data_IF_451476054622
#
_entry.id   IF_451476054622
#
_cell.length_a   1.000
_cell.length_b   1.000
_cell.length_c   1.000
_cell.angle_alpha   90.00
_cell.angle_beta   90.00
_cell.angle_gamma   90.00
#
_symmetry.space_group_name_H-M   'P 1'
#
loop_
_entity.id
_entity.type
_entity.pdbx_description
1 polymer ?
#
# COMPACT_ATOMS: atom_id res chain seq x y z
N UNK A 1 -2.53 9.97 -15.15
CA UNK A 1 -1.99 8.92 -15.53
C UNK A 1 -2.45 8.19 -14.59
N UNK A 2 -2.35 6.74 -14.41
CA UNK A 2 -2.63 5.40 -13.64
C UNK A 2 -4.23 5.80 -13.49
N UNK A 3 -5.71 5.67 -13.55
CA UNK A 3 -7.19 5.58 -13.24
C UNK A 3 -7.09 4.60 -12.38
N UNK A 4 -7.97 4.71 -11.29
CA UNK A 4 -8.07 4.11 -10.34
C UNK A 4 -9.76 4.31 -10.21
N UNK A 5 -10.70 3.40 -10.21
CA UNK A 5 -11.87 3.67 -10.28
C UNK A 5 -12.59 2.91 -8.60
N UNK A 6 -13.70 3.52 -8.03
CA UNK A 6 -14.61 3.46 -6.79
C UNK A 6 -15.59 3.87 -6.94
N UNK A 7 -16.53 3.06 -5.93
CA UNK A 7 -17.88 3.61 -6.18
C UNK A 7 -18.52 3.83 -4.28
N UNK A 8 -19.29 5.54 -4.93
CA UNK A 8 -19.76 5.86 -3.36
C UNK A 8 -21.06 6.66 -3.99
N UNK A 9 -21.93 6.14 -2.78
CA UNK A 9 -23.22 6.34 -3.06
C UNK A 9 -23.97 6.19 -4.10
N UNK A 10 -23.69 5.37 -4.85
CA UNK A 10 -24.43 4.85 -6.11
C UNK A 10 -23.41 5.12 -7.33
N UNK A 11 -23.04 6.27 -7.46
CA UNK A 11 -22.48 6.75 -8.43
C UNK A 11 -20.79 6.29 -8.28
N UNK A 12 -20.09 6.18 -9.58
CA UNK A 12 -18.99 6.05 -10.17
C UNK A 12 -17.99 6.57 -9.99
N UNK A 13 -17.00 6.98 -9.79
CA UNK A 13 -15.72 7.75 -9.51
C UNK A 13 -14.49 7.12 -9.95
N UNK A 14 -13.45 7.94 -10.17
CA UNK A 14 -12.52 7.58 -11.28
C UNK A 14 -11.28 8.88 -10.87
N UNK A 15 -10.05 8.45 -9.72
CA UNK A 15 -8.92 9.14 -10.04
C UNK A 15 -7.63 9.07 -10.69
N UNK A 16 -7.01 9.48 -10.98
CA UNK A 16 -5.40 9.87 -11.39
C UNK A 16 -5.03 10.46 -11.13
N UNK A 17 -3.53 10.46 -11.61
CA UNK A 17 -2.65 11.71 -11.38
C UNK A 17 -2.20 12.40 -12.24
N UNK A 18 -2.14 13.42 -11.95
CA UNK A 18 -1.73 14.54 -12.67
C UNK A 18 -1.35 15.88 -12.48
N UNK A 19 -0.67 16.24 -13.36
CA UNK A 19 0.20 17.83 -12.45
C UNK A 19 -0.72 18.93 -12.65
N UNK A 20 -1.10 19.60 -11.90
CA UNK A 20 -1.58 21.38 -12.07
C UNK A 20 -0.69 21.92 -12.35
N UNK A 21 -0.76 22.97 -12.97
CA UNK A 21 -0.13 24.14 -13.16
C UNK A 21 0.20 24.72 -11.60
N UNK A 22 1.44 24.99 -10.97
CA UNK A 22 1.65 25.83 -9.24
C UNK A 22 1.70 24.37 -8.45
N UNK A 23 1.28 22.89 -8.75
CA UNK A 23 1.46 22.22 -7.93
C UNK A 23 2.71 21.36 -7.69
N UNK A 24 3.76 21.39 -7.22
CA UNK A 24 5.06 20.93 -6.71
C UNK A 24 4.85 19.44 -6.51
N UNK A 25 3.93 19.01 -6.19
CA UNK A 25 3.93 17.20 -5.65
C UNK A 25 2.90 16.21 -6.49
N UNK A 26 2.50 17.34 -7.49
CA UNK A 26 1.31 16.62 -8.44
C UNK A 26 -0.13 16.98 -7.47
N UNK A 27 -1.12 16.47 -8.30
CA UNK A 27 -2.29 16.03 -7.71
C UNK A 27 -2.89 14.78 -8.25
N UNK A 28 -3.99 14.73 -7.44
CA UNK A 28 -5.02 13.52 -7.38
C UNK A 28 -6.75 14.19 -8.10
N UNK A 29 -6.71 13.69 -9.03
CA UNK A 29 -7.54 14.45 -10.05
C UNK A 29 -8.98 13.40 -9.91
N UNK A 30 -10.32 14.06 -9.90
CA UNK A 30 -11.51 13.23 -9.18
C UNK A 30 -12.24 13.72 -10.58
N UNK A 31 -12.83 12.79 -11.75
CA UNK A 31 -13.96 12.35 -11.85
C UNK A 31 -15.23 11.71 -11.33
N UNK A 32 -16.15 12.15 -11.96
CA UNK A 32 -17.47 11.03 -11.81
C UNK A 32 -18.03 10.58 -12.73
N UNK A 33 -18.75 9.55 -12.86
CA UNK A 33 -20.04 9.06 -14.32
C UNK A 33 -21.22 8.35 -13.17
N UNK A 34 -21.62 8.41 -14.05
CA UNK A 34 -23.08 7.35 -13.60
C UNK A 34 -23.09 5.87 -14.23
N UNK A 35 -22.54 6.00 -15.43
CA UNK A 35 -22.46 4.61 -16.95
C UNK A 35 -21.38 3.73 -16.26
N UNK A 36 -19.99 4.30 -16.52
CA UNK A 36 -18.79 4.38 -16.15
C UNK A 36 -18.13 4.64 -17.45
N UNK A 37 -18.84 5.15 -18.86
CA UNK A 37 -18.56 5.93 -20.32
C UNK A 37 -18.36 7.12 -20.50
N UNK A 38 -19.38 7.60 -19.34
CA UNK A 38 -18.61 9.49 -19.83
C UNK A 38 -18.70 9.93 -18.75
N UNK A 39 -17.23 10.62 -18.28
CA UNK A 39 -17.09 10.81 -16.88
C UNK A 39 -17.20 12.42 -17.15
N UNK A 40 -17.08 13.15 -16.34
CA UNK A 40 -17.48 14.95 -15.83
C UNK A 40 -16.15 15.13 -14.75
N UNK A 41 -15.13 15.77 -15.20
CA UNK A 41 -13.76 16.41 -14.24
C UNK A 41 -14.47 16.75 -12.90
N UNK A 42 -14.54 16.60 -11.72
CA UNK A 42 -15.01 16.86 -10.64
C UNK A 42 -13.87 17.99 -10.05
N UNK A 43 -12.71 18.31 -10.29
CA UNK A 43 -11.67 19.02 -9.64
C UNK A 43 -10.65 17.92 -8.97
N UNK A 44 -10.40 18.23 -8.30
CA UNK A 44 -8.83 17.84 -7.45
C UNK A 44 -9.38 17.21 -6.10
N UNK A 45 -9.15 15.88 -5.59
CA UNK A 45 -9.24 15.26 -4.73
C UNK A 45 -8.23 15.35 -3.79
N UNK A 46 -7.42 15.68 -4.33
CA UNK A 46 -5.71 15.75 -3.15
C UNK A 46 -4.87 16.11 -3.91
N UNK A 47 -4.13 17.47 -2.96
CA UNK A 47 -2.56 17.27 -3.53
C UNK A 47 -1.87 16.39 -2.89
N UNK A 48 -1.02 16.50 -3.64
CA UNK A 48 0.38 15.28 -3.52
C UNK A 48 1.02 15.38 -1.84
N UNK A 49 2.07 14.76 -1.56
CA UNK A 49 2.95 15.08 -0.24
C UNK A 49 3.49 16.18 -0.68
N UNK A 50 3.62 17.25 -0.09
CA UNK A 50 4.42 18.82 -0.25
C UNK A 50 5.71 18.27 -0.13
N UNK A 51 6.16 17.32 0.95
CA UNK A 51 7.49 16.87 1.17
C UNK A 51 8.41 16.22 0.28
N UNK A 52 7.51 15.49 -0.89
CA UNK A 52 8.60 14.98 -2.13
C UNK A 52 8.32 16.14 -3.05
N UNK A 53 9.18 16.67 -3.05
CA UNK A 53 9.29 17.48 -4.82
C UNK A 53 9.19 16.73 -5.90
N UNK A 54 8.41 15.90 -6.12
CA UNK A 54 8.35 14.92 -7.64
C UNK A 54 6.48 14.67 -7.82
N UNK A 55 6.17 13.95 -8.78
CA UNK A 55 5.02 13.71 -9.25
C UNK A 55 4.55 12.64 -8.68
N UNK A 56 3.23 11.95 -8.74
CA UNK A 56 3.03 10.82 -8.26
C UNK A 56 2.49 10.36 -9.15
N UNK A 57 2.21 8.73 -9.30
CA UNK A 57 1.77 7.66 -10.00
C UNK A 57 0.39 6.88 -8.71
N UNK A 58 0.35 6.13 -9.58
CA UNK A 58 -0.71 4.92 -9.07
C UNK A 58 -1.23 5.05 -8.14
N UNK A 59 -2.27 6.03 -7.96
CA UNK A 59 -3.53 6.75 -6.82
C UNK A 59 -4.42 5.22 -7.05
N UNK A 60 -4.85 5.25 -5.58
CA UNK A 60 -5.95 4.22 -5.53
C UNK A 60 -6.18 4.72 -4.02
N UNK A 61 -7.81 4.46 -4.50
CA UNK A 61 -9.02 5.23 -3.15
C UNK A 61 -9.65 4.65 -2.98
N UNK A 62 -9.98 4.53 -1.54
CA UNK A 62 -10.65 3.09 -0.82
C UNK A 62 -11.26 3.16 0.47
N UNK A 63 -11.99 2.61 0.75
CA UNK A 63 -12.73 2.41 1.81
C UNK A 63 -11.92 1.54 2.79
N UNK A 64 -11.84 1.81 4.10
CA UNK A 64 -10.99 1.05 5.46
C UNK A 64 -11.81 0.95 6.43
N UNK A 65 -12.54 0.15 7.06
CA UNK A 65 -13.65 0.14 8.24
C UNK A 65 -14.46 1.60 7.66
N UNK A 66 -14.68 2.56 8.31
CA UNK A 66 -15.61 3.81 8.28
C UNK A 66 -15.01 5.01 7.82
N UNK A 67 -13.41 4.33 7.39
CA UNK A 67 -12.87 5.84 6.48
C UNK A 67 -11.67 5.75 5.44
N UNK A 68 -11.35 6.42 4.60
CA UNK A 68 -10.92 6.40 3.78
C UNK A 68 -9.27 6.28 3.23
N UNK A 69 -8.97 5.82 2.86
CA UNK A 69 -7.60 5.51 2.02
C UNK A 69 -6.88 6.22 1.11
N UNK A 70 -5.87 7.02 0.81
CA UNK A 70 -5.42 7.00 -0.30
C UNK A 70 -4.15 6.94 -0.35
N UNK A 71 -3.54 6.40 -1.41
CA UNK A 71 -2.65 5.64 -1.33
C UNK A 71 -1.73 6.36 -2.98
N UNK A 72 -1.21 6.66 -2.90
CA UNK A 72 0.21 7.01 -3.71
C UNK A 72 1.81 6.44 -4.14
N UNK A 73 2.09 6.58 -5.28
CA UNK A 73 3.70 5.95 -5.67
C UNK A 73 4.34 7.47 -6.08
N UNK A 74 5.48 8.09 -5.37
CA UNK A 74 5.82 9.16 -5.89
C UNK A 74 7.11 9.17 -5.92
N UNK A 75 7.38 8.35 -6.49
CA UNK A 75 9.48 7.85 -7.03
C UNK A 75 9.95 7.71 -5.80
N UNK A 76 9.61 6.88 -5.09
CA UNK A 76 10.42 7.29 -3.73
C UNK A 76 9.34 5.61 -2.93
N UNK A 77 9.84 5.83 -1.35
CA UNK A 77 8.28 5.34 -0.76
C UNK A 77 6.83 5.14 -0.88
N UNK A 78 6.00 3.79 -1.52
CA UNK A 78 4.49 4.20 -1.22
C UNK A 78 4.21 4.93 0.16
N UNK A 79 2.98 6.43 -0.02
CA UNK A 79 2.47 7.28 0.79
C UNK A 79 1.40 6.74 0.80
N UNK A 80 0.71 6.83 1.95
CA UNK A 80 -1.06 7.08 2.12
C UNK A 80 -1.55 8.10 3.78
N UNK A 81 -2.38 8.61 3.41
CA UNK A 81 -2.91 9.40 3.94
C UNK A 81 -4.93 8.86 4.34
N UNK A 82 -5.20 8.81 5.75
CA UNK A 82 -6.33 8.34 5.95
C UNK A 82 -7.21 9.90 6.18
N UNK A 83 -8.19 9.90 5.86
CA UNK A 83 -9.30 10.84 5.58
C UNK A 83 -11.01 10.77 5.75
N UNK A 84 -11.68 11.55 5.18
CA UNK A 84 -13.12 11.43 4.78
C UNK A 84 -12.78 11.60 3.45
N UNK A 85 -14.03 11.16 2.98
CA UNK A 85 -14.75 11.66 1.49
C UNK A 85 -15.79 12.61 1.57
N UNK A 86 -15.45 13.77 1.42
CA UNK A 86 -16.71 14.86 2.00
C UNK A 86 -16.58 16.11 0.54
N UNK A 87 -17.79 15.92 -0.03
CA UNK A 87 -18.00 16.93 -0.92
C UNK A 87 -17.07 16.89 -2.27
N UNK A 88 -16.61 15.62 -2.53
CA UNK A 88 -15.75 15.59 -3.80
C UNK A 88 -14.20 15.88 -3.33
N UNK A 89 -13.76 15.68 -1.77
CA UNK A 89 -13.00 16.09 -1.73
C UNK A 89 -12.28 15.08 -1.02
N UNK A 90 -10.86 14.94 -0.52
CA UNK A 90 -10.24 13.48 0.31
C UNK A 90 -9.93 14.98 1.66
N UNK A 91 -10.62 14.86 2.71
CA UNK A 91 -10.57 15.65 3.80
C UNK A 91 -9.86 14.81 4.99
N UNK A 92 -8.54 16.07 5.65
CA UNK A 92 -7.70 15.34 6.83
C UNK A 92 -6.79 14.31 6.30
N UNK A 93 -6.20 14.14 7.91
CA UNK A 93 -5.14 13.00 7.31
C UNK A 93 -3.33 13.73 7.23
N UNK A 94 -2.72 12.88 7.73
CA UNK A 94 -1.02 12.84 7.34
C UNK A 94 -0.84 12.44 6.21
N UNK A 95 0.00 12.92 5.49
CA UNK A 95 1.02 11.77 4.36
C UNK A 95 2.31 10.76 5.83
N UNK A 96 1.72 9.54 5.35
CA UNK A 96 2.77 8.78 5.83
C UNK A 96 3.27 7.68 5.09
N UNK A 97 4.44 7.21 5.66
CA UNK A 97 4.56 5.51 4.47
C UNK A 97 4.21 4.47 4.83
N UNK A 98 3.42 3.78 3.93
CA UNK A 98 2.47 2.91 3.51
C UNK A 98 3.62 1.61 3.71
N UNK A 99 4.48 1.75 3.34
CA UNK A 99 6.19 0.17 3.57
C UNK A 99 6.93 0.90 3.80
N UNK A 100 8.05 -0.14 4.64
CA UNK A 100 9.22 0.25 4.91
C UNK A 100 10.08 -0.48 4.25
N UNK A 101 9.99 -1.22 3.16
CA UNK A 101 11.16 -1.50 2.05
C UNK A 101 11.54 -0.27 1.18
N UNK A 102 12.31 -0.69 0.20
CA UNK A 102 12.45 0.73 -0.69
C UNK A 102 11.95 -0.08 -2.14
N UNK A 103 11.72 -1.73 -2.43
CA UNK A 103 11.77 -1.87 -3.31
C UNK A 103 9.91 -1.97 -3.70
N UNK A 104 9.07 -2.14 -2.45
CA UNK A 104 7.79 -1.95 -2.63
C UNK A 104 6.93 -0.62 -3.56
N UNK A 105 6.34 -0.45 -4.68
CA UNK A 105 5.79 0.40 -5.85
C UNK A 105 4.50 0.26 -6.56
N UNK A 106 4.14 1.11 -7.10
CA UNK A 106 3.19 1.07 -7.75
C UNK A 106 2.09 -0.02 -7.46
N UNK A 107 1.11 0.16 -6.26
CA UNK A 107 0.32 -0.52 -5.62
C UNK A 107 -1.40 -0.42 -6.55
N UNK A 108 -1.79 -1.82 -6.44
CA UNK A 108 -3.27 -1.62 -7.03
C UNK A 108 -3.83 -2.21 -5.40
N UNK A 109 -5.21 -1.67 -5.14
CA UNK A 109 -6.02 -2.17 -4.45
C UNK A 109 -7.27 -2.84 -5.29
N UNK A 110 -8.06 -3.52 -4.23
CA UNK A 110 -8.99 -4.55 -5.06
C UNK A 110 -9.58 -4.66 -3.86
N UNK A 111 -10.94 -4.71 -3.83
CA UNK A 111 -11.95 -5.66 -3.06
C UNK A 111 -11.94 -7.08 -2.49
N UNK A 112 -11.20 -7.42 -2.03
CA UNK A 112 -11.90 -8.74 -0.94
C UNK A 112 -13.52 -8.97 -0.18
N UNK A 113 -13.77 -9.91 -0.32
CA UNK A 113 -14.45 -10.72 0.43
C UNK A 113 -15.27 -9.65 2.12
N UNK A 114 -16.12 -9.69 2.22
CA UNK A 114 -16.31 -9.10 3.23
C UNK A 114 -15.71 -7.35 3.29
N UNK A 115 -15.71 -7.03 2.55
CA UNK A 115 -15.34 -5.24 2.73
C UNK A 115 -13.91 -5.35 2.56
N UNK A 116 -12.86 -6.69 2.60
CA UNK A 116 -11.56 -6.14 3.01
C UNK A 116 -10.83 -5.36 2.32
N UNK A 117 -9.84 -4.55 2.34
CA UNK A 117 -9.01 -4.00 1.28
C UNK A 117 -7.87 -4.63 1.25
N UNK A 118 -7.74 -5.27 -0.24
CA UNK A 118 -6.30 -6.03 0.00
C UNK A 118 -5.48 -5.06 -1.51
N UNK A 119 -4.59 -5.40 -1.00
CA UNK A 119 -3.47 -4.71 -1.98
C UNK A 119 -2.15 -5.69 -2.35
N UNK A 120 -1.40 -5.44 -3.93
CA UNK A 120 -0.42 -5.56 -4.43
C UNK A 120 0.51 -4.64 -4.78
N UNK A 121 1.45 -4.80 -4.97
CA UNK A 121 2.45 -3.88 -5.18
C UNK A 121 3.95 -4.49 -5.90
N UNK A 122 4.09 -3.96 -6.78
CA UNK A 122 5.68 -3.89 -7.84
C UNK A 122 7.24 -3.86 -6.90
N UNK A 123 7.37 -5.18 -6.63
CA UNK A 123 8.90 -5.08 -6.03
C UNK A 123 10.00 -5.14 -7.12
N UNK A 124 10.00 -3.75 -7.00
CA UNK A 124 11.36 -3.40 -7.89
C UNK A 124 12.65 -4.05 -7.70
N UNK A 125 13.57 -4.39 -8.05
CA UNK A 125 14.89 -5.31 -8.52
C UNK A 125 15.57 -6.63 -8.26
N UNK A 126 14.36 -7.08 -8.09
CA UNK A 126 15.14 -8.89 -8.29
C UNK A 126 14.95 -8.94 -9.61
N UNK A 127 15.62 -9.91 -9.94
CA UNK A 127 15.57 -9.98 -11.62
C UNK A 127 16.28 -11.29 -12.14
N UNK A 128 15.57 -11.55 -12.84
CA UNK A 128 16.45 -12.88 -13.33
C UNK A 128 16.61 -13.05 -15.22
N UNK A 129 17.08 -14.20 -15.63
CA UNK A 129 16.90 -13.83 -17.04
C UNK A 129 15.65 -14.25 -17.33
N UNK A 130 15.46 -13.07 -18.64
CA UNK A 130 14.33 -12.98 -19.50
C UNK A 130 13.14 -12.11 -18.42
N UNK A 131 13.13 -11.45 -16.86
CA UNK A 131 12.46 -10.73 -16.12
C UNK A 131 12.92 -9.81 -15.44
N UNK A 132 12.02 -8.64 -14.98
CA UNK A 132 12.88 -7.96 -14.04
C UNK A 132 11.55 -7.75 -13.13
N UNK A 133 11.65 -7.42 -11.39
CA UNK A 133 10.71 -7.02 -10.74
C UNK A 133 9.50 -8.35 -10.67
N UNK A 134 8.86 -8.54 -9.42
CA UNK A 134 7.95 -9.15 -9.00
C UNK A 134 6.93 -8.81 -8.31
N UNK A 135 5.49 -9.07 -8.52
CA UNK A 135 4.41 -8.61 -7.70
C UNK A 135 4.73 -9.06 -6.27
N UNK A 136 3.84 -8.19 -5.55
CA UNK A 136 4.31 -8.72 -3.69
C UNK A 136 2.92 -9.79 -3.58
N UNK A 137 2.82 -10.43 -2.78
CA UNK A 137 1.66 -11.49 -2.21
C UNK A 137 0.93 -10.07 -1.65
N UNK A 138 -0.13 -10.47 -1.76
CA UNK A 138 -1.57 -9.89 -1.93
C UNK A 138 -1.11 -9.91 -0.01
N UNK A 139 -2.03 -8.51 0.57
CA UNK A 139 -1.95 -7.81 1.65
C UNK A 139 -3.10 -7.13 2.16
N UNK A 140 -4.13 -7.46 3.11
CA UNK A 140 -4.78 -7.25 3.57
C UNK A 140 -4.24 -5.74 4.15
N UNK A 141 -5.19 -4.71 4.03
CA UNK A 141 -5.29 -3.16 4.76
C UNK A 141 -6.19 -3.10 5.61
N UNK A 142 -5.84 -2.86 6.95
CA UNK A 142 -6.45 -2.55 8.11
C UNK A 142 -6.28 -1.09 8.53
N UNK A 143 -7.47 -0.55 8.98
CA UNK A 143 -7.10 0.74 9.67
C UNK A 143 -6.99 0.66 11.15
N UNK A 144 -6.12 0.65 11.62
CA UNK A 144 -5.54 0.80 13.17
C UNK A 144 -6.28 2.39 13.89
N UNK A 145 -5.73 2.46 15.16
CA UNK A 145 -5.61 3.60 15.79
C UNK A 145 -5.22 4.69 15.01
N UNK A 146 -5.58 5.79 15.51
CA UNK A 146 -4.43 7.15 14.85
C UNK A 146 -4.67 7.24 13.67
N UNK A 147 -5.90 6.83 12.92
CA UNK A 147 -5.74 6.84 11.23
C UNK A 147 -4.74 6.11 10.74
N UNK A 148 -3.83 5.10 11.43
CA UNK A 148 -2.59 4.57 11.08
C UNK A 148 -3.31 2.85 9.99
N UNK A 149 -2.72 3.06 9.02
CA UNK A 149 -2.87 1.51 8.10
C UNK A 149 -2.15 0.09 8.73
N UNK A 150 -2.33 -0.65 9.14
CA UNK A 150 -1.38 -1.87 8.82
C UNK A 150 -1.67 -2.77 7.64
N UNK A 151 -0.60 -3.19 7.26
CA UNK A 151 -0.87 -4.10 6.54
C UNK A 151 -0.05 -5.69 6.79
N UNK A 152 -0.98 -6.91 6.61
CA UNK A 152 -0.59 -7.95 6.48
C UNK A 152 -0.83 -8.89 5.39
N UNK A 153 0.08 -9.69 5.59
CA UNK A 153 -0.23 -11.16 4.60
C UNK A 153 -1.70 -11.86 4.16
N UNK A 154 -2.24 -11.80 3.36
CA UNK A 154 -4.01 -12.46 3.37
C UNK A 154 -3.91 -13.73 3.88
N UNK A 155 -4.70 -13.89 4.44
CA UNK A 155 -5.13 -15.22 5.17
C UNK A 155 -5.16 -16.15 4.85
N UNK A 156 -5.46 -16.69 3.29
CA UNK A 156 -5.62 -17.45 2.56
C UNK A 156 -4.01 -18.01 1.91
N UNK A 157 -3.07 -16.90 1.86
CA UNK A 157 -1.76 -18.02 1.74
C UNK A 157 -1.24 -18.96 3.43
N UNK A 158 -1.81 -18.74 4.31
CA UNK A 158 -1.82 -20.38 4.95
C UNK A 158 -1.83 -21.70 4.47
N UNK A 159 -2.73 -21.31 3.63
CA UNK A 159 -3.01 -23.05 2.88
C UNK A 159 -1.67 -23.36 2.04
N UNK A 160 -0.87 -22.30 2.18
CA UNK A 160 0.77 -22.62 1.45
C UNK A 160 1.52 -23.50 2.45
N UNK A 161 1.35 -22.66 3.76
CA UNK A 161 2.41 -23.00 4.54
C UNK A 161 2.70 -24.58 4.72
N UNK A 162 3.95 -25.07 4.61
CA UNK A 162 4.82 -26.66 4.51
C UNK A 162 5.64 -26.48 5.75
N UNK A 163 5.90 -27.55 6.21
CA UNK A 163 7.11 -28.00 7.04
C UNK A 163 7.96 -26.57 8.27
N UNK A 164 6.79 -26.48 9.06
CA UNK A 164 6.97 -25.49 9.78
C UNK A 164 7.67 -26.09 10.88
N UNK A 165 9.32 -25.40 10.85
CA UNK A 165 10.23 -25.26 12.00
C UNK A 165 9.99 -23.87 12.94
N UNK A 166 10.29 -24.27 14.14
CA UNK A 166 10.05 -23.33 15.17
C UNK A 166 12.36 -23.43 15.62
N UNK A 167 12.42 -22.44 15.73
CA UNK A 167 13.94 -21.83 16.32
C UNK A 167 13.66 -20.96 17.13
N UNK A 168 13.94 -21.03 18.34
CA UNK A 168 14.60 -20.02 19.85
C UNK A 168 16.05 -19.48 19.55
N UNK A 169 15.92 -18.67 19.51
CA UNK A 169 17.67 -18.29 19.93
C UNK A 169 18.04 -16.65 20.41
N UNK A 170 19.03 -16.57 21.56
CA UNK A 170 19.51 -15.17 21.79
C UNK A 170 20.09 -14.65 20.77
N UNK A 171 19.71 -13.30 21.08
CA UNK A 171 20.69 -11.98 19.77
C UNK A 171 20.97 -11.17 20.99
N UNK A 172 21.74 -10.86 21.01
CA UNK A 172 22.66 -9.66 21.46
C UNK A 172 22.27 -8.45 20.60
N UNK A 173 21.85 -7.28 21.56
CA UNK A 173 21.87 -5.88 20.71
C UNK A 173 22.91 -5.49 19.73
N UNK A 174 22.85 -4.96 18.95
CA UNK A 174 24.15 -4.46 18.01
C UNK A 174 24.48 -5.63 17.41
N UNK A 175 24.42 -7.13 17.54
CA UNK A 175 24.66 -7.87 16.68
C UNK A 175 24.12 -8.25 15.83
N UNK A 176 24.72 -7.94 14.29
CA UNK A 176 24.77 -8.78 13.57
C UNK A 176 25.20 -10.12 12.56
N UNK A 177 24.75 -11.05 12.61
CA UNK A 177 25.10 -12.77 12.74
C UNK A 177 23.51 -13.61 12.14
N UNK A 178 24.05 -14.71 11.67
CA UNK A 178 23.51 -15.75 11.20
C UNK A 178 22.80 -16.46 12.52
N UNK A 179 21.33 -16.60 12.91
CA UNK A 179 21.33 -17.91 13.69
C UNK A 179 21.36 -18.81 13.10
N UNK A 180 21.84 -19.81 14.06
CA UNK A 180 22.39 -20.83 14.06
C UNK A 180 21.16 -21.80 13.67
N UNK A 181 21.38 -22.94 13.00
CA UNK A 181 20.01 -23.06 12.70
C UNK A 181 18.86 -22.98 11.34
N UNK A 182 18.72 -21.26 11.06
CA UNK A 182 18.20 -20.69 10.32
C UNK A 182 18.35 -21.36 9.07
N UNK A 183 18.99 -22.54 8.21
CA UNK A 183 19.18 -22.77 6.97
C UNK A 183 17.92 -23.97 6.69
N UNK A 184 16.97 -22.91 5.60
CA UNK A 184 15.61 -23.22 4.64
C UNK A 184 16.13 -24.01 3.25
N UNK A 185 16.48 -25.49 2.98
CA UNK A 185 16.71 -25.61 2.01
C UNK A 185 15.15 -25.43 0.71
N UNK A 186 14.73 -23.89 1.10
CA UNK A 186 13.34 -24.22 0.34
C UNK A 186 13.93 -22.75 -0.42
N UNK A 187 13.15 -22.52 -1.80
CA UNK A 187 12.80 -21.43 -2.42
C UNK A 187 11.77 -20.48 -1.85
N UNK A 188 10.78 -20.96 -1.55
CA UNK A 188 9.99 -19.87 -0.44
C UNK A 188 9.84 -20.42 0.70
N UNK A 189 9.89 -19.35 1.44
CA UNK A 189 9.82 -19.57 3.25
C UNK A 189 9.16 -18.04 3.92
N UNK A 190 8.14 -18.17 4.49
CA UNK A 190 7.29 -17.41 5.68
C UNK A 190 8.43 -17.47 6.73
N UNK A 191 8.80 -16.20 7.27
CA UNK A 191 9.41 -16.03 8.77
C UNK A 191 8.28 -15.18 9.57
N UNK A 192 8.01 -15.61 11.06
CA UNK A 192 7.53 -14.89 11.92
C UNK A 192 8.44 -15.22 12.59
N UNK A 193 8.75 -13.90 13.66
CA UNK A 193 10.06 -13.91 14.76
C UNK A 193 9.29 -12.98 15.97
N UNK A 194 9.30 -12.91 16.97
CA UNK A 194 8.59 -12.68 18.45
C UNK A 194 10.17 -12.51 18.96
N UNK A 195 10.09 -11.33 19.59
CA UNK A 195 11.04 -10.81 20.24
C UNK A 195 10.90 -10.02 21.37
N UNK A 196 11.66 -10.28 22.38
CA UNK A 196 11.29 -9.74 23.78
C UNK A 196 12.45 -8.91 24.18
N UNK A 197 12.30 -7.72 24.28
CA UNK A 197 13.42 -6.85 24.59
C UNK A 197 13.71 -6.78 26.20
N UNK A 198 14.87 -7.53 26.38
CA UNK A 198 14.84 -7.06 27.77
C UNK A 198 16.17 -5.98 27.74
N UNK A 199 15.50 -4.82 28.52
CA UNK A 199 16.45 -4.01 29.28
C UNK A 199 17.65 -4.07 30.01
N UNK A 200 18.57 -3.84 29.52
CA UNK A 200 19.82 -4.52 30.25
C UNK A 200 20.09 -3.26 31.27
#
# INVERSE_FOLDING_TARGET
RDPYVFRDAGDWYLVLAGLEPGEPSGSVLLYRSATLLDWVYRGRLASGDPSLDRGIECPNYFQVGDRWALLVSPYGPVRYRVGEFQGERHIGGTWRSFDHGRAFYATQTFDGDRGRAIVVGWIRGPRGDGWAGCLSLPREVRLDGDDTLSIEPVRELEALRRDHRRIEAEVAAGAGGAIEGAIFPARAVEFRAHYEVSNA
#
